data_IF_201960962903
#
_entry.id   IF_201960962903
#
_cell.length_a   1.000
_cell.length_b   1.000
_cell.length_c   1.000
_cell.angle_alpha   90.00
_cell.angle_beta   90.00
_cell.angle_gamma   90.00
#
_symmetry.space_group_name_H-M   'P 1'
#
loop_
_entity.id
_entity.type
_entity.pdbx_description
1 polymer ?
#
# COMPACT_ATOMS: atom_id res chain seq x y z
N UNK A 1 6.52 -10.27 75.53
CA UNK A 1 8.09 -10.91 76.28
C UNK A 1 7.50 -12.69 75.50
N UNK A 2 8.31 -12.90 74.99
CA UNK A 2 9.40 -12.94 73.91
C UNK A 2 9.12 -13.94 72.77
N UNK A 3 9.18 -13.75 71.42
CA UNK A 3 10.43 -14.32 70.69
C UNK A 3 11.25 -15.72 70.98
N UNK A 4 11.02 -16.16 69.98
CA UNK A 4 12.39 -17.30 68.85
C UNK A 4 11.75 -18.46 68.29
N UNK A 5 11.12 -18.50 66.64
CA UNK A 5 11.53 -19.81 66.23
C UNK A 5 11.72 -18.95 64.81
N UNK A 6 12.83 -19.41 64.07
CA UNK A 6 13.25 -19.49 62.96
C UNK A 6 14.73 -20.33 62.55
N UNK A 7 15.15 -20.92 61.73
CA UNK A 7 14.98 -20.99 60.57
C UNK A 7 15.06 -22.57 59.70
N UNK A 8 14.20 -23.15 58.53
CA UNK A 8 15.20 -23.69 57.13
C UNK A 8 15.42 -25.64 57.34
N UNK A 9 15.06 -25.81 56.30
CA UNK A 9 15.16 -26.01 54.83
C UNK A 9 14.35 -27.35 54.19
N UNK A 10 13.02 -26.66 53.08
CA UNK A 10 12.88 -27.00 51.96
C UNK A 10 13.28 -28.55 51.28
N UNK A 11 12.42 -29.29 50.81
CA UNK A 11 11.98 -29.72 49.28
C UNK A 11 10.69 -30.54 49.13
N UNK A 12 10.10 -29.77 48.07
CA UNK A 12 10.08 -29.93 46.83
C UNK A 12 8.90 -31.16 46.27
N UNK A 13 7.87 -31.53 45.71
CA UNK A 13 6.58 -32.13 45.20
C UNK A 13 6.76 -32.39 43.66
N UNK A 14 6.81 -33.10 42.78
CA UNK A 14 5.50 -33.61 41.39
C UNK A 14 5.92 -34.92 40.84
N UNK A 15 4.71 -35.17 40.66
CA UNK A 15 4.07 -36.06 39.85
C UNK A 15 2.94 -36.66 39.87
N UNK A 16 2.10 -37.52 38.40
CA UNK A 16 1.04 -37.62 38.36
C UNK A 16 -0.19 -36.38 37.76
N UNK A 17 -0.17 -36.21 36.93
CA UNK A 17 -1.24 -35.40 36.61
C UNK A 17 -1.15 -35.09 34.97
N UNK A 18 -1.08 -36.18 33.91
CA UNK A 18 -0.60 -36.27 32.99
C UNK A 18 -0.91 -37.46 31.54
N UNK A 19 -2.51 -37.90 31.89
CA UNK A 19 -2.87 -38.67 31.14
C UNK A 19 -4.61 -38.53 30.80
N UNK A 20 -4.93 -37.16 30.15
CA UNK A 20 -6.20 -37.06 29.61
C UNK A 20 -6.45 -35.56 28.86
N UNK A 21 -5.64 -35.75 27.87
CA UNK A 21 -5.38 -34.29 26.82
C UNK A 21 -5.08 -35.00 25.34
N UNK A 22 -5.76 -36.40 24.72
CA UNK A 22 -6.00 -36.61 23.37
C UNK A 22 -7.10 -36.60 23.22
N UNK A 23 -7.91 -35.86 22.28
CA UNK A 23 -9.33 -35.36 21.87
C UNK A 23 -9.15 -33.84 21.81
N UNK A 24 -8.40 -33.33 21.03
CA UNK A 24 -8.55 -32.28 20.17
C UNK A 24 -7.34 -32.82 18.87
N UNK A 25 -8.95 -32.48 17.88
CA UNK A 25 -8.76 -32.62 16.29
C UNK A 25 -7.80 -31.45 15.96
N UNK A 26 -6.54 -32.05 15.09
CA UNK A 26 -5.46 -31.24 14.42
C UNK A 26 -6.22 -30.50 13.68
N UNK A 27 -6.64 -29.10 13.98
CA UNK A 27 -6.49 -28.31 13.18
C UNK A 27 -5.16 -28.63 12.07
N UNK A 28 -5.18 -28.63 10.80
CA UNK A 28 -4.69 -28.90 9.78
C UNK A 28 -3.75 -27.28 9.69
N UNK A 29 -2.15 -27.55 10.11
CA UNK A 29 -1.50 -26.09 10.71
C UNK A 29 -1.54 -25.55 9.36
N UNK A 30 -2.35 -23.88 9.68
CA UNK A 30 -2.14 -23.03 9.34
C UNK A 30 -0.81 -22.69 8.43
N UNK A 31 -0.02 -23.07 7.08
CA UNK A 31 1.34 -22.31 6.53
C UNK A 31 1.56 -21.23 7.59
N UNK A 32 2.93 -21.08 7.96
CA UNK A 32 3.13 -20.07 8.70
C UNK A 32 3.39 -19.27 7.51
N UNK A 33 3.75 -19.10 6.10
CA UNK A 33 4.43 -17.97 5.27
C UNK A 33 2.99 -17.41 4.92
N UNK A 34 1.53 -18.24 5.23
CA UNK A 34 0.38 -18.10 4.48
C UNK A 34 -0.48 -16.98 6.04
N UNK A 35 0.32 -16.63 7.30
CA UNK A 35 -0.62 -15.93 8.67
C UNK A 35 -0.45 -14.68 7.78
N UNK A 36 0.51 -13.83 7.29
CA UNK A 36 0.73 -12.48 7.32
C UNK A 36 -0.77 -12.03 6.08
N UNK A 37 -1.29 -12.46 5.28
CA UNK A 37 -1.89 -12.89 4.71
C UNK A 37 -3.39 -13.20 5.19
N UNK A 38 -3.60 -13.53 5.88
CA UNK A 38 -5.02 -14.29 6.39
C UNK A 38 -5.12 -13.66 7.17
N UNK A 39 -4.21 -13.01 8.27
CA UNK A 39 -4.41 -11.76 9.25
C UNK A 39 -5.31 -10.52 8.33
N UNK A 40 -4.33 -10.24 7.47
CA UNK A 40 -4.24 -8.79 6.32
C UNK A 40 -6.24 -9.42 6.62
N UNK A 41 -6.54 -10.26 5.76
CA UNK A 41 -8.00 -10.78 5.31
C UNK A 41 -9.15 -10.64 6.08
N UNK A 42 -8.14 -11.20 7.72
CA UNK A 42 -9.34 -11.51 9.02
C UNK A 42 -10.13 -9.45 9.65
N UNK A 43 -8.18 -8.88 8.91
CA UNK A 43 -8.84 -7.51 9.19
C UNK A 43 -9.90 -6.35 8.28
N UNK A 44 -9.99 -7.19 7.25
CA UNK A 44 -11.03 -6.15 6.15
C UNK A 44 -12.02 -6.73 5.90
N UNK A 45 -11.91 -8.52 6.29
CA UNK A 45 -13.61 -9.49 5.94
C UNK A 45 -13.45 -10.81 6.87
N UNK A 46 -13.76 -10.04 8.31
CA UNK A 46 -14.20 -11.03 9.32
C UNK A 46 -14.93 -12.32 9.10
N UNK A 47 -15.66 -12.50 7.90
CA UNK A 47 -16.38 -13.75 7.88
C UNK A 47 -16.00 -13.99 6.10
N UNK A 48 -14.81 -14.12 5.81
CA UNK A 48 -14.24 -14.48 4.96
C UNK A 48 -13.78 -16.04 4.44
N UNK A 49 -14.26 -16.75 3.86
CA UNK A 49 -13.84 -18.04 3.80
C UNK A 49 -12.14 -18.42 3.09
N UNK A 50 -11.73 -18.54 3.81
CA UNK A 50 -9.61 -18.54 3.88
C UNK A 50 -9.75 -19.99 3.41
N UNK A 51 -10.17 -20.86 3.44
CA UNK A 51 -9.90 -22.02 2.78
C UNK A 51 -9.78 -21.80 1.06
N UNK A 52 -10.70 -21.28 0.75
CA UNK A 52 -10.13 -20.90 -1.17
C UNK A 52 -9.01 -20.27 -1.00
N UNK A 53 -8.47 -19.26 -0.23
CA UNK A 53 -7.47 -18.71 -0.03
C UNK A 53 -6.23 -19.66 -0.22
N UNK A 54 -6.15 -20.61 1.07
CA UNK A 54 -5.19 -21.66 1.02
C UNK A 54 -5.50 -22.70 0.23
N UNK A 55 -6.22 -23.04 -0.30
CA UNK A 55 -6.22 -23.92 -1.52
C UNK A 55 -5.92 -23.25 -3.16
N UNK A 56 -5.98 -21.96 -3.26
CA UNK A 56 -4.95 -21.07 -4.30
C UNK A 56 -4.01 -21.08 -3.83
N UNK A 57 -3.25 -21.10 -2.49
CA UNK A 57 -1.74 -20.71 -2.54
C UNK A 57 -1.14 -22.06 -3.38
N UNK A 58 -1.84 -23.57 -2.34
CA UNK A 58 -1.89 -25.01 -2.29
C UNK A 58 -1.05 -24.99 -3.74
N UNK A 59 -2.12 -24.80 -4.79
CA UNK A 59 -1.70 -24.77 -6.39
C UNK A 59 -1.42 -24.31 -7.03
N UNK A 60 -1.23 -22.65 -6.57
CA UNK A 60 0.33 -22.02 -6.92
C UNK A 60 1.57 -22.43 -6.26
N UNK A 61 1.85 -23.03 -5.22
CA UNK A 61 3.01 -23.53 -4.74
C UNK A 61 3.68 -24.59 -5.52
N UNK A 62 2.62 -25.91 -5.98
CA UNK A 62 2.47 -26.76 -6.53
C UNK A 62 3.19 -26.42 -8.07
N UNK A 63 2.41 -25.50 -8.28
CA UNK A 63 2.79 -25.24 -10.19
C UNK A 63 3.66 -24.59 -9.91
N UNK A 64 4.13 -24.02 -9.19
CA UNK A 64 5.61 -23.02 -9.33
C UNK A 64 6.67 -23.86 -8.68
N UNK A 65 6.32 -25.10 -8.22
CA UNK A 65 7.49 -25.49 -7.76
C UNK A 65 9.01 -26.04 -8.62
N UNK A 66 9.74 -25.39 -7.78
CA UNK A 66 11.46 -25.67 -8.73
C UNK A 66 11.56 -24.53 -9.37
N UNK A 67 10.81 -23.51 -9.46
CA UNK A 67 11.39 -22.32 -10.01
C UNK A 67 11.64 -21.14 -9.02
N UNK A 68 12.62 -20.45 -9.22
CA UNK A 68 13.30 -19.50 -8.72
C UNK A 68 13.42 -18.15 -9.16
N UNK A 69 12.85 -17.47 -8.71
CA UNK A 69 12.76 -15.99 -9.13
C UNK A 69 14.78 -15.40 -9.48
N UNK A 70 15.11 -14.44 -10.38
CA UNK A 70 15.77 -13.54 -10.65
C UNK A 70 16.63 -13.28 -9.18
N UNK A 71 15.84 -12.76 -7.82
CA UNK A 71 16.79 -13.08 -6.82
C UNK A 71 17.34 -14.48 -6.03
N UNK A 72 16.86 -15.50 -6.32
CA UNK A 72 17.03 -16.46 -5.78
C UNK A 72 16.08 -17.12 -4.86
N UNK A 73 14.89 -16.79 -4.64
CA UNK A 73 13.66 -16.77 -3.46
C UNK A 73 12.58 -17.84 -4.36
N UNK A 74 12.29 -18.73 -3.95
CA UNK A 74 11.02 -19.53 -4.66
C UNK A 74 10.24 -18.67 -5.04
N UNK A 75 9.73 -19.09 -6.76
CA UNK A 75 8.86 -18.34 -7.42
C UNK A 75 7.18 -17.95 -6.39
N UNK A 76 6.96 -18.66 -5.62
CA UNK A 76 5.71 -18.12 -4.77
C UNK A 76 5.89 -17.31 -3.95
N UNK A 77 6.72 -16.83 -3.58
CA UNK A 77 6.67 -15.65 -3.23
C UNK A 77 6.40 -14.17 -3.96
N UNK A 78 6.59 -14.24 -4.69
CA UNK A 78 5.84 -13.41 -5.72
C UNK A 78 4.33 -12.85 -5.70
N UNK A 79 3.79 -14.59 -6.19
CA UNK A 79 2.24 -13.94 -5.86
C UNK A 79 1.68 -13.84 -4.65
N UNK A 80 2.51 -14.38 -3.42
CA UNK A 80 1.95 -14.42 -2.50
C UNK A 80 1.96 -12.87 -1.75
N UNK A 81 3.08 -12.11 -2.42
CA UNK A 81 3.54 -10.77 -2.00
C UNK A 81 2.22 -9.76 -2.33
N UNK A 82 1.97 -10.16 -3.79
CA UNK A 82 0.58 -9.85 -4.69
C UNK A 82 -0.39 -9.77 -3.99
N UNK A 83 -0.98 -11.09 -3.61
CA UNK A 83 -2.22 -11.27 -2.66
C UNK A 83 -2.52 -10.26 -1.47
N UNK A 84 -0.81 -10.35 -0.90
CA UNK A 84 -0.91 -9.45 0.37
C UNK A 84 -0.87 -8.26 0.09
N UNK A 85 -0.53 -7.21 -0.97
CA UNK A 85 -1.07 -6.08 -0.85
C UNK A 85 -2.41 -5.80 -1.41
N UNK A 86 -2.86 -6.79 -2.23
CA UNK A 86 -4.84 -6.60 -2.50
C UNK A 86 -5.08 -6.82 -1.03
N UNK A 87 -4.80 -8.00 -0.24
CA UNK A 87 -5.29 -8.06 1.29
C UNK A 87 -5.18 -7.16 2.11
N UNK A 88 -4.33 -6.09 2.05
CA UNK A 88 -4.20 -4.70 2.83
C UNK A 88 -5.06 -3.93 2.27
N UNK A 89 -5.62 -3.60 0.61
CA UNK A 89 -6.13 -2.85 0.17
C UNK A 89 -7.89 -3.37 0.51
N UNK A 90 -8.63 -4.20 1.34
CA UNK A 90 -9.13 -4.94 1.80
C UNK A 90 -10.10 -5.46 0.34
N UNK A 91 -9.12 -6.40 -0.45
CA UNK A 91 -10.07 -7.35 -1.86
C UNK A 91 -10.71 -8.30 -1.06
N UNK A 92 -11.53 -8.52 -1.92
CA UNK A 92 -12.46 -10.40 -1.91
C UNK A 92 -11.90 -10.74 -1.79
N UNK A 93 -12.03 -12.39 -1.20
CA UNK A 93 -11.21 -13.76 -1.06
C UNK A 93 -10.95 -14.17 -2.45
N UNK A 94 -12.30 -13.97 -3.69
CA UNK A 94 -12.06 -14.51 -4.74
C UNK A 94 -10.83 -13.53 -5.80
N UNK A 95 -10.78 -12.19 -5.40
CA UNK A 95 -9.68 -11.22 -5.97
C UNK A 95 -8.24 -11.65 -5.68
N UNK A 96 -8.06 -12.09 -4.14
CA UNK A 96 -6.81 -13.10 -3.26
C UNK A 96 -6.64 -14.40 -3.80
N UNK A 97 -7.41 -15.24 -4.31
CA UNK A 97 -6.93 -16.14 -5.07
C UNK A 97 -6.98 -16.41 -6.53
N UNK A 98 -7.56 -14.98 -7.07
CA UNK A 98 -6.56 -15.06 -8.52
C UNK A 98 -5.33 -14.60 -8.52
N UNK A 99 -5.44 -13.51 -7.45
CA UNK A 99 -3.70 -12.92 -7.40
C UNK A 99 -2.83 -13.88 -7.06
N UNK A 100 -3.37 -15.02 -6.39
CA UNK A 100 -2.33 -16.23 -6.00
C UNK A 100 -2.20 -17.34 -7.68
N UNK A 101 -3.43 -16.82 -8.00
CA UNK A 101 -3.25 -18.04 -9.30
C UNK A 101 -2.79 -16.62 -10.72
N UNK A 102 -2.43 -15.67 -10.44
CA UNK A 102 -2.47 -14.98 -11.77
C UNK A 102 -0.87 -15.82 -13.12
N UNK A 103 0.12 -15.93 -12.42
CA UNK A 103 1.09 -16.01 -13.22
C UNK A 103 1.14 -17.63 -13.56
N UNK A 104 0.09 -18.73 -12.76
CA UNK A 104 -0.02 -20.17 -12.70
C UNK A 104 -0.35 -20.77 -14.35
N UNK A 105 -1.01 -20.07 -14.85
CA UNK A 105 -1.56 -20.10 -16.58
C UNK A 105 0.01 -19.81 -17.63
N UNK A 106 0.65 -18.92 -17.35
CA UNK A 106 1.45 -18.39 -18.25
C UNK A 106 2.93 -19.35 -18.10
N UNK A 107 3.35 -19.54 -16.51
CA UNK A 107 4.47 -19.76 -16.58
C UNK A 107 4.76 -21.29 -16.48
N UNK A 108 3.37 -21.65 -16.44
CA UNK A 108 3.11 -23.65 -15.59
C UNK A 108 2.39 -24.20 -16.80
N UNK A 109 2.07 -25.34 -16.31
CA UNK A 109 1.29 -26.52 -17.50
C UNK A 109 -0.25 -26.68 -17.30
N UNK A 110 -0.57 -25.19 -16.20
CA UNK A 110 -1.90 -25.64 -15.56
C UNK A 110 -2.46 -24.86 -16.38
N UNK A 111 -3.83 -25.40 -17.08
CA UNK A 111 -4.58 -24.85 -18.16
C UNK A 111 -5.89 -24.18 -17.06
N UNK A 112 -6.14 -23.07 -17.99
CA UNK A 112 -7.16 -22.17 -17.95
C UNK A 112 -8.93 -23.05 -17.89
N UNK A 113 -8.84 -24.17 -18.49
CA UNK A 113 -9.64 -25.30 -18.10
C UNK A 113 -9.92 -25.77 -17.43
N UNK A 114 -8.31 -26.18 -16.53
CA UNK A 114 -8.59 -26.43 -15.12
C UNK A 114 -8.62 -25.55 -13.88
N UNK A 115 -8.34 -24.07 -14.22
CA UNK A 115 -8.48 -23.44 -13.10
C UNK A 115 -9.99 -22.89 -13.37
N UNK A 116 -10.86 -22.83 -14.22
CA UNK A 116 -12.43 -22.97 -14.70
C UNK A 116 -12.63 -23.80 -13.48
N UNK A 117 -12.35 -25.04 -13.59
CA UNK A 117 -12.99 -26.51 -13.27
C UNK A 117 -13.01 -26.68 -11.51
N UNK A 118 -11.41 -25.60 -11.13
CA UNK A 118 -11.03 -25.94 -9.32
C UNK A 118 -11.78 -25.06 -8.80
N UNK A 119 -11.62 -23.35 -9.62
CA UNK A 119 -12.11 -22.30 -8.79
C UNK A 119 -13.12 -21.67 -9.28
N UNK A 120 -13.77 -21.63 -10.63
CA UNK A 120 -15.03 -21.10 -10.79
C UNK A 120 -14.69 -20.43 -12.03
N UNK A 121 -15.78 -19.87 -12.99
CA UNK A 121 -15.55 -18.93 -13.76
C UNK A 121 -15.27 -17.69 -13.41
N UNK A 122 -15.60 -17.04 -12.49
CA UNK A 122 -15.39 -15.87 -11.96
C UNK A 122 -13.80 -15.53 -11.88
N UNK A 123 -12.90 -16.36 -10.78
CA UNK A 123 -11.11 -16.34 -10.78
C UNK A 123 -10.72 -17.00 -12.26
N UNK A 124 -11.55 -17.62 -13.11
CA UNK A 124 -10.77 -17.97 -14.39
C UNK A 124 -10.68 -17.29 -15.25
N UNK A 125 -11.87 -15.78 -14.85
CA UNK A 125 -11.85 -14.41 -15.91
C UNK A 125 -11.40 -13.69 -15.86
N UNK A 126 -10.98 -13.70 -14.66
CA UNK A 126 -10.08 -12.25 -13.71
C UNK A 126 -8.22 -12.83 -14.03
N UNK A 127 -7.90 -13.80 -13.89
CA UNK A 127 -6.29 -14.46 -14.61
C UNK A 127 -6.33 -14.42 -15.71
N UNK A 128 -7.39 -15.04 -16.65
CA UNK A 128 -7.22 -14.61 -18.14
C UNK A 128 -7.03 -13.50 -18.83
N UNK A 129 -7.78 -12.42 -17.81
CA UNK A 129 -7.74 -10.65 -18.19
C UNK A 129 -6.24 -10.50 -18.01
N UNK A 130 -5.57 -11.17 -16.83
CA UNK A 130 -4.28 -10.57 -16.13
C UNK A 130 -3.39 -11.12 -16.95
N UNK A 131 -3.30 -12.57 -18.10
CA UNK A 131 -2.20 -12.64 -18.83
C UNK A 131 -2.42 -12.46 -20.03
N UNK A 132 -3.30 -11.93 -20.37
CA UNK A 132 -3.80 -11.38 -21.60
C UNK A 132 -3.07 -9.94 -21.60
N UNK A 133 -2.88 -8.94 -20.69
CA UNK A 133 -2.63 -7.75 -20.47
C UNK A 133 -1.12 -7.96 -20.43
N UNK A 134 -0.42 -8.99 -19.83
CA UNK A 134 1.14 -9.61 -20.09
C UNK A 134 1.51 -9.78 -21.75
N UNK A 135 0.81 -10.39 -22.37
CA UNK A 135 1.46 -10.97 -23.71
C UNK A 135 1.05 -9.60 -24.61
N UNK A 136 0.84 -8.42 -24.14
CA UNK A 136 1.01 -6.95 -25.30
C UNK A 136 2.58 -7.05 -25.77
N UNK A 137 3.13 -7.11 -26.97
CA UNK A 137 3.76 -6.89 -27.35
C UNK A 137 4.23 -5.32 -27.45
N UNK A 138 5.64 -4.67 -27.18
CA UNK A 138 5.69 -3.72 -26.59
C UNK A 138 6.56 -2.44 -27.96
N UNK A 139 6.44 -2.19 -28.78
CA UNK A 139 6.74 -1.12 -29.52
C UNK A 139 6.11 0.32 -29.51
N UNK A 140 6.52 1.22 -29.91
CA UNK A 140 5.87 3.29 -29.74
C UNK A 140 4.56 2.82 -29.89
N UNK A 141 4.10 1.86 -31.44
CA UNK A 141 2.62 1.85 -31.57
C UNK A 141 1.81 0.76 -30.53
N UNK A 142 2.83 0.00 -29.93
CA UNK A 142 1.87 -0.59 -28.48
C UNK A 142 1.38 0.22 -27.29
N UNK A 143 1.61 1.34 -27.19
CA UNK A 143 1.19 2.02 -26.24
C UNK A 143 -0.24 2.52 -26.34
N UNK A 144 -0.47 2.72 -27.40
CA UNK A 144 -2.23 2.88 -27.79
C UNK A 144 -3.20 1.34 -27.51
N UNK A 145 -2.49 0.79 -28.15
CA UNK A 145 -2.93 -0.66 -27.85
C UNK A 145 -2.62 -1.48 -26.27
N UNK A 146 -2.42 -0.79 -25.65
CA UNK A 146 -1.84 -1.86 -24.51
C UNK A 146 -3.46 -0.82 -23.48
N UNK A 147 -2.88 0.52 -23.89
CA UNK A 147 -4.29 1.65 -23.24
C UNK A 147 -5.20 0.88 -23.32
N UNK A 148 -5.84 0.61 -24.81
CA UNK A 148 -7.38 0.10 -25.39
C UNK A 148 -7.61 -1.35 -25.02
N UNK A 149 -6.44 -2.35 -24.84
CA UNK A 149 -6.82 -3.71 -23.94
C UNK A 149 -6.70 -3.36 -22.74
N UNK A 150 -6.18 -2.41 -21.93
CA UNK A 150 -6.90 -2.23 -20.43
C UNK A 150 -7.88 -1.71 -20.20
N UNK A 151 -8.58 -0.55 -21.49
CA UNK A 151 -9.45 0.00 -20.96
C UNK A 151 -10.69 -1.36 -21.63
N UNK A 152 -10.26 -2.27 -22.27
CA UNK A 152 -11.62 -3.51 -22.90
C UNK A 152 -11.62 -4.36 -21.61
N UNK A 153 -10.13 -4.36 -20.70
CA UNK A 153 -10.02 -5.68 -19.48
C UNK A 153 -11.10 -4.84 -18.50
N UNK A 154 -11.42 -3.46 -18.14
CA UNK A 154 -11.35 -2.28 -17.11
C UNK A 154 -13.12 -2.57 -17.30
N UNK A 155 -13.39 -2.61 -18.84
CA UNK A 155 -14.85 -2.97 -19.32
C UNK A 155 -15.30 -3.96 -18.80
N UNK A 156 -14.82 -4.96 -18.50
CA UNK A 156 -15.15 -6.32 -18.36
C UNK A 156 -15.15 -6.60 -16.72
N UNK A 157 -14.15 -6.68 -15.71
CA UNK A 157 -14.06 -6.41 -14.63
C UNK A 157 -12.61 -5.48 -14.21
N UNK A 158 -13.09 -4.75 -13.69
CA UNK A 158 -11.50 -3.52 -12.61
C UNK A 158 -10.65 -4.59 -11.74
N UNK A 159 -11.01 -5.42 -11.12
CA UNK A 159 -9.82 -6.07 -10.66
C UNK A 159 -9.07 -6.48 -10.90
N UNK A 160 -9.31 -6.69 -12.66
CA UNK A 160 -8.29 -7.43 -13.49
C UNK A 160 -6.83 -6.70 -13.23
N UNK A 161 -7.23 -5.07 -13.58
CA UNK A 161 -6.77 -3.55 -12.90
C UNK A 161 -5.70 -3.78 -12.31
N UNK A 162 -6.60 -3.97 -10.79
CA UNK A 162 -6.23 -3.71 -9.55
C UNK A 162 -4.83 -4.98 -9.25
N UNK A 163 -4.87 -5.86 -9.49
CA UNK A 163 -4.22 -6.88 -9.43
C UNK A 163 -3.08 -6.70 -10.50
N UNK A 164 -3.13 -6.60 -11.81
CA UNK A 164 -1.83 -5.78 -12.56
C UNK A 164 -1.29 -4.76 -11.96
N UNK A 165 -1.88 -3.53 -11.44
CA UNK A 165 -1.28 -2.44 -10.62
C UNK A 165 -0.40 -3.21 -9.39
N UNK A 166 -0.47 -4.44 -8.63
CA UNK A 166 -0.57 -5.09 -7.55
C UNK A 166 1.12 -6.04 -7.85
N UNK A 167 0.81 -6.39 -9.27
CA UNK A 167 1.77 -7.23 -9.77
C UNK A 167 3.09 -6.05 -9.81
N UNK A 168 2.66 -5.55 -10.65
CA UNK A 168 3.56 -4.07 -11.16
C UNK A 168 4.58 -3.37 -9.94
N UNK A 169 3.35 -3.11 -9.20
CA UNK A 169 4.02 -2.71 -7.55
C UNK A 169 5.28 -3.45 -7.04
N UNK A 170 4.89 -5.13 -6.58
CA UNK A 170 5.99 -5.65 -6.09
C UNK A 170 7.24 -6.28 -7.18
N UNK A 171 6.85 -5.90 -8.62
CA UNK A 171 7.74 -6.30 -9.49
C UNK A 171 8.53 -4.86 -9.45
N UNK A 172 8.29 -3.68 -9.65
CA UNK A 172 8.92 -2.55 -9.12
C UNK A 172 9.80 -2.26 -7.99
N UNK A 173 9.55 -3.14 -6.91
CA UNK A 173 10.05 -3.23 -5.30
C UNK A 173 11.48 -4.23 -6.17
N UNK A 174 11.20 -5.14 -7.13
CA UNK A 174 12.18 -6.25 -6.77
C UNK A 174 13.38 -5.72 -8.31
N UNK A 175 13.17 -4.93 -8.60
CA UNK A 175 13.97 -4.30 -10.12
C UNK A 175 15.60 -3.96 -9.93
N UNK A 176 15.83 -4.32 -8.36
CA UNK A 176 17.50 -4.59 -8.14
C UNK A 176 17.85 -5.81 -8.48
N UNK A 177 16.95 -6.73 -8.95
CA UNK A 177 17.88 -8.01 -9.50
C UNK A 177 17.91 -8.05 -11.03
N UNK A 178 17.17 -7.66 -11.55
CA UNK A 178 16.73 -7.13 -12.75
C UNK A 178 17.98 -6.67 -13.63
N UNK A 179 18.67 -6.72 -15.27
CA UNK A 179 19.23 -5.58 -15.66
C UNK A 179 18.80 -3.96 -16.06
N UNK A 180 19.81 -2.78 -15.79
CA UNK A 180 19.63 -1.85 -15.39
C UNK A 180 18.92 -1.40 -17.28
N UNK A 181 19.05 -1.90 -18.25
CA UNK A 181 17.86 -1.82 -19.22
C UNK A 181 16.55 -2.18 -19.29
N UNK A 182 15.97 -3.18 -18.54
CA UNK A 182 14.80 -4.01 -18.37
C UNK A 182 14.07 -3.67 -17.71
N UNK A 183 14.94 -2.62 -16.16
CA UNK A 183 14.55 -2.09 -15.29
C UNK A 183 13.81 -0.53 -15.76
N UNK A 184 14.71 0.01 -16.73
CA UNK A 184 14.21 1.61 -17.21
C UNK A 184 13.23 1.36 -17.86
N UNK A 185 13.00 0.62 -18.83
CA UNK A 185 11.92 0.13 -19.63
C UNK A 185 10.98 -0.32 -19.07
N UNK A 186 11.04 -0.66 -17.84
CA UNK A 186 9.83 -1.48 -17.21
C UNK A 186 9.28 0.22 -16.36
N UNK A 187 9.91 0.94 -16.05
CA UNK A 187 9.91 1.97 -15.16
C UNK A 187 9.74 3.00 -15.98
N UNK A 188 9.96 3.31 -17.14
CA UNK A 188 9.31 4.69 -18.24
C UNK A 188 7.86 4.10 -18.48
N UNK A 189 7.58 3.07 -18.54
CA UNK A 189 6.09 2.30 -18.64
C UNK A 189 5.31 2.17 -17.77
N UNK A 190 6.17 2.12 -16.13
CA UNK A 190 5.06 2.70 -15.07
C UNK A 190 4.91 3.96 -15.21
N UNK A 191 5.74 4.66 -15.09
CA UNK A 191 5.04 6.27 -15.00
C UNK A 191 4.24 6.77 -15.98
N UNK A 192 4.23 6.38 -17.20
CA UNK A 192 3.87 6.80 -18.33
C UNK A 192 2.06 6.12 -18.51
N UNK A 193 2.06 4.65 -17.97
CA UNK A 193 0.85 3.64 -17.88
C UNK A 193 0.41 3.93 -16.88
N UNK A 194 1.06 3.15 -16.03
CA UNK A 194 0.35 2.22 -14.68
C UNK A 194 0.11 3.65 -13.30
N UNK A 195 1.12 3.95 -13.49
CA UNK A 195 0.68 5.59 -12.52
C UNK A 195 -0.63 6.20 -12.82
N UNK A 196 -0.81 6.74 -13.88
CA UNK A 196 -1.62 7.69 -14.29
C UNK A 196 -3.26 6.30 -14.14
N UNK A 197 -3.40 5.53 -14.53
CA UNK A 197 -4.27 4.33 -14.14
C UNK A 197 -4.28 4.04 -12.56
N UNK A 198 -3.48 4.16 -11.59
CA UNK A 198 -3.96 4.01 -10.78
C UNK A 198 -4.28 5.17 -9.93
N UNK A 199 -3.91 6.41 -10.60
CA UNK A 199 -4.57 7.88 -10.11
C UNK A 199 -6.06 7.96 -10.49
N UNK A 200 -6.34 7.04 -11.70
CA UNK A 200 -7.56 7.65 -12.20
C UNK A 200 -8.73 6.35 -11.30
N UNK A 201 -7.84 5.52 -11.24
CA UNK A 201 -8.60 4.73 -9.59
C UNK A 201 -8.78 4.90 -8.08
N UNK A 202 -8.24 6.07 -7.89
CA UNK A 202 -7.67 6.67 -6.64
C UNK A 202 -7.00 5.93 -5.92
N UNK A 203 -5.83 5.07 -6.24
CA UNK A 203 -5.34 4.23 -5.47
C UNK A 203 -3.67 4.82 -5.16
N UNK A 204 -3.43 5.83 -4.76
CA UNK A 204 -2.43 6.43 -4.55
C UNK A 204 -1.36 6.58 -3.82
N UNK A 205 -1.81 5.20 -3.07
CA UNK A 205 -0.46 5.13 -2.14
C UNK A 205 0.41 4.18 -3.47
N UNK A 206 -0.31 3.09 -4.44
CA UNK A 206 0.13 2.12 -4.99
C UNK A 206 0.88 3.42 -6.00
N UNK A 207 0.11 4.55 -6.56
CA UNK A 207 0.48 5.17 -7.60
C UNK A 207 2.30 6.10 -7.25
N UNK A 208 2.12 6.59 -6.08
CA UNK A 208 3.25 7.53 -5.49
C UNK A 208 4.09 6.51 -5.15
N UNK A 209 4.19 5.13 -4.77
CA UNK A 209 5.03 4.27 -4.27
C UNK A 209 5.70 3.72 -5.90
N UNK A 210 5.15 3.17 -7.18
CA UNK A 210 5.25 3.24 -8.19
C UNK A 210 6.06 4.22 -8.87
N UNK A 211 5.56 5.38 -8.58
CA UNK A 211 6.43 6.88 -9.27
C UNK A 211 7.84 6.82 -8.31
N UNK A 212 7.68 7.00 -7.18
CA UNK A 212 9.30 6.93 -6.81
C UNK A 212 10.63 5.79 -7.12
N UNK A 213 9.73 4.54 -7.18
CA UNK A 213 10.55 3.58 -7.59
C UNK A 213 10.69 3.77 -9.29
N UNK A 214 9.77 4.20 -9.96
CA UNK A 214 10.27 4.37 -11.43
C UNK A 214 11.64 5.51 -11.05
N UNK A 215 11.24 6.37 -10.53
CA UNK A 215 11.99 7.39 -10.44
C UNK A 215 13.39 7.41 -10.25
N UNK A 216 13.33 6.24 -9.24
CA UNK A 216 14.72 6.02 -8.39
C UNK A 216 15.53 4.73 -9.39
N UNK A 217 14.77 4.58 -10.18
CA UNK A 217 15.08 3.79 -11.29
C UNK A 217 15.66 4.62 -12.57
N UNK A 218 15.06 5.71 -12.88
CA UNK A 218 15.43 6.51 -14.45
C UNK A 218 16.18 7.48 -14.16
N UNK A 219 16.52 8.07 -12.96
CA UNK A 219 17.20 8.98 -12.58
C UNK A 219 17.87 8.96 -11.05
N UNK A 220 18.78 8.27 -10.98
CA UNK A 220 19.03 7.47 -9.68
C UNK A 220 19.96 8.85 -8.95
N UNK A 221 20.98 9.17 -9.82
CA UNK A 221 21.70 10.59 -9.49
C UNK A 221 20.84 11.54 -9.04
N UNK A 222 19.61 12.12 -9.80
CA UNK A 222 19.09 13.07 -8.87
C UNK A 222 18.41 12.98 -8.07
N UNK A 223 17.40 11.42 -7.74
CA UNK A 223 17.48 11.22 -6.70
C UNK A 223 18.09 10.65 -5.55
N UNK A 224 19.03 10.76 -5.68
CA UNK A 224 19.91 10.60 -4.84
C UNK A 224 19.87 11.84 -4.29
N UNK A 225 20.11 13.03 -4.58
CA UNK A 225 20.53 14.30 -4.57
C UNK A 225 19.51 14.85 -3.52
N UNK A 226 17.95 14.58 -3.88
CA UNK A 226 17.24 14.67 -3.52
C UNK A 226 16.74 14.38 -2.04
N UNK A 227 17.04 12.91 -2.10
CA UNK A 227 17.58 12.56 -0.73
C UNK A 227 18.25 13.17 0.04
N UNK A 228 19.15 13.24 -0.55
CA UNK A 228 19.89 13.95 0.71
C UNK A 228 19.49 15.40 0.97
N UNK A 229 19.06 15.77 0.41
CA UNK A 229 18.44 17.11 0.57
C UNK A 229 17.41 16.80 1.26
N UNK A 230 16.64 16.23 1.16
CA UNK A 230 15.29 15.74 2.08
C UNK A 230 15.99 15.50 3.46
N UNK A 231 16.98 14.58 3.37
CA UNK A 231 17.74 14.39 5.25
C UNK A 231 18.42 15.26 5.62
N UNK A 232 19.06 16.15 4.95
CA UNK A 232 19.79 17.55 6.05
C UNK A 232 18.80 18.16 6.62
N UNK A 233 17.19 18.48 5.79
CA UNK A 233 16.30 19.41 6.59
C UNK A 233 15.41 18.36 7.50
N UNK A 234 15.29 17.16 7.45
CA UNK A 234 14.35 16.35 7.85
C UNK A 234 14.55 16.57 9.71
N UNK A 235 15.64 17.02 10.51
CA UNK A 235 15.36 17.01 11.96
C UNK A 235 14.41 18.52 12.37
N UNK A 236 15.12 19.68 11.39
CA UNK A 236 14.15 20.82 12.02
C UNK A 236 12.91 20.51 11.23
N UNK A 237 12.19 19.61 10.28
CA UNK A 237 11.07 19.25 9.58
C UNK A 237 10.13 19.10 10.68
N UNK A 238 10.93 17.96 11.11
CA UNK A 238 10.14 17.12 12.46
C UNK A 238 9.88 17.41 13.60
N UNK A 239 10.68 18.51 14.16
CA UNK A 239 10.48 19.43 15.14
C UNK A 239 9.32 20.54 15.17
N UNK A 240 9.42 21.27 13.82
CA UNK A 240 8.27 21.73 13.61
C UNK A 240 7.01 21.11 13.41
N UNK A 241 7.00 20.15 12.73
CA UNK A 241 5.91 18.99 12.59
C UNK A 241 5.47 18.39 13.79
N UNK A 242 6.10 18.32 15.17
CA UNK A 242 5.85 18.35 16.18
C UNK A 242 4.88 19.57 16.80
N UNK A 243 5.39 20.60 17.11
CA UNK A 243 4.92 21.47 17.37
C UNK A 243 3.51 21.92 16.48
N UNK A 244 3.45 22.16 15.82
CA UNK A 244 2.34 21.72 14.66
C UNK A 244 1.14 20.83 15.08
N UNK A 245 1.49 19.27 15.10
CA UNK A 245 0.90 18.57 15.29
C UNK A 245 -0.09 18.96 16.91
N UNK A 246 1.28 19.48 17.89
CA UNK A 246 0.66 19.78 19.16
C UNK A 246 -0.44 21.10 19.54
N UNK A 247 0.28 21.77 18.28
CA UNK A 247 -0.87 23.08 18.76
C UNK A 247 -2.45 22.24 18.26
N UNK A 248 -2.38 21.36 17.17
CA UNK A 248 -3.88 21.23 16.14
C UNK A 248 -4.43 20.21 17.62
N UNK A 249 -3.64 19.14 18.07
CA UNK A 249 -4.10 18.21 18.81
C UNK A 249 -4.45 19.00 20.28
N UNK A 250 -4.26 20.28 20.71
CA UNK A 250 -4.56 20.92 21.46
C UNK A 250 -6.21 21.95 21.69
N UNK A 251 -6.26 22.20 20.13
CA UNK A 251 -7.84 22.55 19.60
C UNK A 251 -8.26 21.86 19.42
N UNK A 252 -8.61 20.63 18.99
CA UNK A 252 -9.18 19.32 18.77
C UNK A 252 -9.52 19.15 20.14
N UNK A 253 -8.70 18.87 21.56
CA UNK A 253 -8.92 18.44 22.17
C UNK A 253 -10.24 19.00 23.00
N UNK A 254 -9.81 20.74 22.97
CA UNK A 254 -10.77 21.83 23.79
C UNK A 254 -12.16 21.79 23.11
N UNK A 255 -12.05 21.38 21.54
CA UNK A 255 -13.16 21.45 20.78
C UNK A 255 -13.79 20.08 20.18
N UNK A 256 -13.13 19.11 21.69
CA UNK A 256 -13.85 17.60 22.01
C UNK A 256 -14.19 16.86 20.50
N UNK A 257 -13.46 17.40 19.48
CA UNK A 257 -13.16 16.27 18.33
C UNK A 257 -12.19 15.30 18.19
N UNK A 258 -12.53 14.36 17.90
CA UNK A 258 -12.16 12.96 18.05
C UNK A 258 -11.09 12.81 16.75
N UNK A 259 -9.76 12.84 16.93
CA UNK A 259 -8.77 13.23 15.58
C UNK A 259 -7.77 12.59 15.62
N UNK A 260 -7.09 11.82 14.49
CA UNK A 260 -5.88 11.39 14.64
C UNK A 260 -4.55 12.97 13.44
N UNK A 261 -3.81 13.14 14.11
CA UNK A 261 -3.02 14.10 13.52
C UNK A 261 -1.89 13.65 13.13
N UNK A 262 -1.77 13.68 11.64
CA UNK A 262 -0.66 13.33 11.33
C UNK A 262 0.62 13.77 10.21
N UNK A 263 1.67 13.50 10.32
CA UNK A 263 2.43 14.57 9.16
C UNK A 263 2.19 13.86 7.80
N UNK A 264 1.85 14.28 6.45
CA UNK A 264 2.14 14.19 5.42
C UNK A 264 3.86 13.66 4.76
N UNK A 265 4.78 12.95 4.52
CA UNK A 265 5.83 12.75 3.95
C UNK A 265 5.39 13.78 2.56
N UNK A 266 6.12 13.86 2.02
CA UNK A 266 6.16 14.40 0.62
C UNK A 266 6.71 13.42 -0.45
N UNK A 267 6.20 12.89 -1.51
CA UNK A 267 7.32 11.76 -2.67
C UNK A 267 8.17 12.29 -3.03
N UNK A 268 8.94 11.66 -3.70
CA UNK A 268 10.51 12.34 -4.14
C UNK A 268 10.08 12.82 -5.55
N UNK A 269 9.44 12.27 -6.48
CA UNK A 269 9.01 12.40 -7.65
C UNK A 269 8.33 13.51 -7.62
N UNK A 270 7.26 13.86 -7.02
CA UNK A 270 6.51 14.59 -6.87
C UNK A 270 7.05 16.15 -7.03
N UNK A 271 8.23 15.99 -5.79
CA UNK A 271 9.44 16.94 -5.94
C UNK A 271 10.08 17.35 -6.91
N UNK A 272 10.55 16.60 -7.86
CA UNK A 272 10.83 16.28 -8.94
C UNK A 272 10.07 17.50 -9.71
N UNK A 273 8.71 16.96 -9.83
CA UNK A 273 8.15 17.09 -11.41
C UNK A 273 7.65 18.65 -10.99
N UNK A 274 7.90 19.22 -9.74
CA UNK A 274 7.42 20.45 -9.54
C UNK A 274 9.04 21.34 -9.56
N UNK A 275 9.86 20.69 -9.72
CA UNK A 275 11.22 21.46 -9.67
C UNK A 275 11.15 21.84 -11.14
N UNK A 276 10.86 20.60 -11.56
CA UNK A 276 11.42 20.57 -13.59
C UNK A 276 9.88 21.77 -13.74
N UNK A 277 8.84 21.41 -13.61
CA UNK A 277 7.37 21.81 -14.20
C UNK A 277 7.36 23.08 -14.17
N UNK A 278 7.82 24.06 -13.04
CA UNK A 278 7.64 25.06 -12.26
C UNK A 278 8.51 25.91 -12.08
N UNK A 279 10.07 25.21 -12.69
CA UNK A 279 11.10 26.11 -11.77
C UNK A 279 11.29 26.65 -11.01
N UNK A 280 11.13 26.07 -9.74
CA UNK A 280 10.87 26.54 -8.34
C UNK A 280 12.40 25.76 -7.62
N UNK A 281 12.97 26.59 -6.77
CA UNK A 281 13.73 26.24 -5.72
C UNK A 281 13.26 24.90 -5.16
N UNK A 282 14.26 24.22 -4.48
CA UNK A 282 14.40 23.51 -3.75
C UNK A 282 13.81 23.76 -2.51
N UNK A 283 13.89 25.13 -2.00
CA UNK A 283 13.79 25.52 -0.73
C UNK A 283 12.34 25.65 -0.28
N UNK A 284 11.82 26.76 -1.63
CA UNK A 284 10.52 27.02 -1.56
C UNK A 284 9.28 25.60 -1.41
N UNK A 285 9.39 24.44 -2.25
CA UNK A 285 8.73 23.11 -2.61
C UNK A 285 8.75 22.72 -0.78
N UNK A 286 10.19 22.27 -0.11
CA UNK A 286 9.91 21.59 0.61
C UNK A 286 9.77 22.03 2.33
N UNK A 287 10.16 23.72 2.11
CA UNK A 287 9.42 24.48 3.67
C UNK A 287 8.03 24.58 3.76
N UNK A 288 6.68 23.84 2.67
CA UNK A 288 5.85 23.33 2.74
C UNK A 288 5.48 22.52 3.37
N UNK A 289 5.35 22.35 5.23
CA UNK A 289 4.74 21.62 5.90
C UNK A 289 3.17 20.90 5.42
N UNK A 290 2.91 19.46 5.19
CA UNK A 290 1.54 19.21 5.19
C UNK A 290 1.43 18.29 6.57
N UNK A 291 -0.10 18.64 6.85
CA UNK A 291 0.03 17.99 8.06
C UNK A 291 -1.45 17.07 7.40
N UNK A 292 -2.06 15.94 8.30
CA UNK A 292 -3.33 15.05 7.61
C UNK A 292 -4.16 15.37 8.95
N UNK A 293 -5.44 15.49 8.79
CA UNK A 293 -6.30 15.03 10.47
C UNK A 293 -7.31 14.12 9.79
N UNK A 294 -7.18 12.80 10.15
CA UNK A 294 -8.49 12.10 10.21
C UNK A 294 -9.45 11.97 11.19
N UNK A 295 -10.73 12.18 11.00
CA UNK A 295 -11.75 11.85 11.65
C UNK A 295 -12.87 11.60 11.10
N UNK A 296 -13.99 10.67 11.98
CA UNK A 296 -15.21 10.22 11.50
C UNK A 296 -16.01 10.35 10.85
N UNK A 297 -16.33 11.69 11.29
CA UNK A 297 -17.77 12.12 10.52
C UNK A 297 -16.75 13.35 9.39
N UNK A 298 -18.10 13.63 8.19
CA UNK A 298 -18.00 14.89 7.32
C UNK A 298 -18.36 16.20 8.29
N UNK A 299 -18.97 16.25 9.74
CA UNK A 299 -19.17 17.33 10.54
C UNK A 299 -17.87 17.93 10.70
N UNK A 300 -17.07 16.77 11.97
CA UNK A 300 -15.87 17.04 12.27
C UNK A 300 -14.87 17.40 11.14
N UNK A 301 -15.06 17.26 9.98
CA UNK A 301 -13.69 17.92 8.53
C UNK A 301 -14.01 19.44 9.15
N UNK A 302 -15.23 19.91 8.87
CA UNK A 302 -15.69 21.58 8.92
C UNK A 302 -15.30 21.84 10.33
N UNK A 303 -15.54 20.88 11.35
CA UNK A 303 -15.65 21.47 12.81
C UNK A 303 -13.96 21.89 12.55
N UNK A 304 -13.02 20.79 12.36
CA UNK A 304 -11.53 20.87 12.52
C UNK A 304 -11.18 21.98 11.75
N UNK A 305 -11.47 22.21 10.30
CA UNK A 305 -11.53 23.36 9.52
C UNK A 305 -12.01 24.76 9.97
N UNK A 306 -12.92 24.89 11.06
CA UNK A 306 -13.09 26.01 11.90
C UNK A 306 -12.19 26.58 13.02
N UNK A 307 -11.47 25.34 13.70
CA UNK A 307 -10.69 25.63 14.67
C UNK A 307 -9.55 25.71 14.34
N UNK A 308 -8.62 25.61 13.14
CA UNK A 308 -8.17 25.80 12.22
C UNK A 308 -7.87 26.66 11.46
N UNK A 309 -8.79 27.88 11.40
CA UNK A 309 -8.84 29.10 10.66
C UNK A 309 -9.11 29.93 11.89
N UNK A 310 -9.42 29.62 13.18
CA UNK A 310 -9.04 30.15 14.06
C UNK A 310 -8.25 30.43 15.11
N UNK A 311 -7.17 30.02 15.05
CA UNK A 311 -5.31 29.31 15.39
C UNK A 311 -4.56 30.22 14.33
N UNK A 312 -4.88 29.94 13.13
CA UNK A 312 -3.92 30.68 11.91
C UNK A 312 -4.78 31.42 10.88
N UNK A 313 -4.38 32.20 10.55
CA UNK A 313 -4.63 32.93 9.19
C UNK A 313 -4.71 31.75 8.01
N UNK A 314 -5.83 31.83 7.47
CA UNK A 314 -5.58 31.08 6.39
C UNK A 314 -5.32 32.29 4.97
N UNK A 315 -4.39 31.55 3.83
CA UNK A 315 -3.85 31.67 2.57
C UNK A 315 -5.30 31.94 1.90
N UNK A 316 -5.57 33.26 1.04
CA UNK A 316 -6.79 33.60 0.60
C UNK A 316 -6.18 32.55 -0.82
N UNK A 317 -7.18 31.91 -1.35
CA UNK A 317 -7.77 31.07 -2.52
C UNK A 317 -6.61 29.68 -2.56
N UNK A 318 -6.42 29.49 -1.44
CA UNK A 318 -5.74 27.95 -1.19
C UNK A 318 -6.85 27.46 -0.35
N UNK A 319 -7.55 27.32 0.15
CA UNK A 319 -8.48 26.60 0.13
C UNK A 319 -9.53 25.84 -0.95
N UNK A 320 -9.67 24.52 -0.52
CA UNK A 320 -10.62 23.65 -1.38
C UNK A 320 -10.83 22.90 -0.98
N UNK A 321 -12.43 22.46 -1.04
CA UNK A 321 -13.48 21.49 -0.52
C UNK A 321 -13.59 20.55 -1.93
N UNK A 322 -12.79 19.06 -1.80
CA UNK A 322 -13.17 18.21 -1.96
C UNK A 322 -14.17 17.27 -1.53
N UNK A 323 -14.89 17.59 -0.37
CA UNK A 323 -15.93 17.04 0.13
C UNK A 323 -17.34 17.03 -0.75
N UNK A 324 -17.22 18.48 -0.88
CA UNK A 324 -18.28 18.75 -1.40
C UNK A 324 -18.32 18.86 -3.23
N UNK A 325 -17.19 19.35 -3.62
CA UNK A 325 -16.62 18.78 -5.19
C UNK A 325 -15.85 17.83 -4.98
N UNK A 326 -16.04 16.64 -4.86
CA UNK A 326 -15.02 15.58 -5.03
C UNK A 326 -14.13 15.47 -6.02
N UNK A 327 -13.15 14.97 -6.41
CA UNK A 327 -12.46 14.79 -7.31
C UNK A 327 -12.99 13.45 -8.22
N UNK A 328 -12.90 13.60 -9.69
CA UNK A 328 -13.25 12.29 -11.09
C UNK A 328 -12.66 11.09 -9.73
N UNK A 329 -11.30 10.99 -9.37
CA UNK A 329 -11.11 9.95 -8.69
C UNK A 329 -11.89 9.28 -7.47
N UNK A 330 -12.76 9.69 -7.22
CA UNK A 330 -13.45 9.92 -5.59
C UNK A 330 -12.93 10.42 -4.30
N UNK A 331 -11.67 11.08 -4.83
CA UNK A 331 -11.25 11.80 -3.64
C UNK A 331 -12.06 12.52 -3.30
N UNK A 332 -12.38 12.69 -1.69
CA UNK A 332 -12.38 13.59 -1.05
C UNK A 332 -11.55 13.93 0.39
N UNK A 333 -11.31 15.34 0.77
CA UNK A 333 -10.58 15.80 1.82
C UNK A 333 -10.94 17.66 1.63
N UNK A 334 -10.61 18.34 2.49
CA UNK A 334 -10.84 19.41 3.06
C UNK A 334 -9.15 19.86 2.94
N UNK A 335 -8.52 20.55 1.72
CA UNK A 335 -7.24 21.27 1.97
C UNK A 335 -7.53 22.78 1.97
N UNK A 336 -6.37 22.79 2.70
CA UNK A 336 -6.63 24.96 3.59
C UNK A 336 -4.76 24.77 3.36
N UNK A 337 -4.43 25.78 3.31
CA UNK A 337 -2.70 26.59 3.38
C UNK A 337 -3.16 27.40 4.61
N UNK A 338 -2.83 27.76 5.69
CA UNK A 338 -2.61 28.81 6.84
C UNK A 338 -0.91 29.50 7.17
N UNK A 339 -1.28 30.29 7.76
CA UNK A 339 0.41 30.61 8.22
C UNK A 339 0.58 30.11 9.44
N UNK A 340 1.33 28.92 9.48
CA UNK A 340 1.36 28.72 10.99
C UNK A 340 2.23 29.31 12.05
N UNK A 341 2.71 28.49 13.10
CA UNK A 341 4.08 29.19 13.84
C UNK A 341 5.28 29.41 12.78
N UNK A 342 6.12 30.92 13.20
CA UNK A 342 6.71 31.39 12.70
C UNK A 342 6.56 32.10 11.28
N UNK A 343 5.34 32.47 10.95
CA UNK A 343 5.45 32.55 9.89
C UNK A 343 5.46 31.59 8.59
N UNK A 344 5.72 30.44 8.91
CA UNK A 344 5.73 29.50 7.62
C UNK A 344 4.69 29.25 7.05
N UNK A 345 4.54 28.76 5.97
CA UNK A 345 3.04 28.16 5.06
C UNK A 345 3.17 26.82 5.62
N UNK A 346 1.66 26.06 6.41
CA UNK A 346 1.48 25.12 6.94
C UNK A 346 0.26 24.32 5.49
N UNK A 347 0.18 23.31 5.20
CA UNK A 347 -1.11 22.67 4.39
C UNK A 347 -1.31 21.48 4.86
N UNK A 348 -2.67 21.78 5.52
CA UNK A 348 -3.67 20.67 6.29
C UNK A 348 -4.59 19.78 5.24
#
# INVERSE_FOLDING_TARGET
>A
MSEDVAPTSSHASHGVRARLARLGGTRAGSNPVLEPLLRAVKATHPKADLELIERAYEVAEKAHRGQVRKSGDAYITHPLAVATILAELGMTPSTLAAALLHDTVEDTTYSLDQLRKDFGDEIAMMVDGVTKLDKVQYGEAAQAETVRKMVVAMARDIRVLVIKLADRLHNARTWRYVSAESAARKANETLEIYAPLAHRLGMNTIKWELEDLSFAQLYPKIYDEIVRMVAQRAPAREEYLATVRADIGKDLKEARIKAVVTGRPKHYYSVYQKMIVRGRDFEQIYDLVAVRVLVETVQDCYAVLGALHARWNPVPGRFKDYIAMPKFNMYQSLHTTVIGPDGKPVEV
#
